data_IF_274058287893
#
_entry.id   IF_274058287893
#
_cell.length_a   1.000
_cell.length_b   1.000
_cell.length_c   1.000
_cell.angle_alpha   90.00
_cell.angle_beta   90.00
_cell.angle_gamma   90.00
#
_symmetry.space_group_name_H-M   'P 1'
#
loop_
_entity.id
_entity.type
_entity.pdbx_description
1 polymer ?
#
# COMPACT_ATOMS: atom_id res chain seq x y z
N UNK A 1 6.57 -4.85 5.83
CA UNK A 1 5.22 -5.26 5.48
C UNK A 1 3.90 -5.75 6.07
N UNK A 2 3.00 -5.03 5.56
CA UNK A 2 2.01 -5.25 6.65
C UNK A 2 1.63 -6.43 6.58
N UNK A 3 1.57 -7.29 8.04
CA UNK A 3 0.80 -8.65 7.96
C UNK A 3 -1.21 -8.21 8.65
N UNK A 4 -1.61 -8.49 7.07
CA UNK A 4 -2.75 -8.45 6.74
C UNK A 4 -3.90 -9.52 8.06
N UNK A 5 -3.37 -10.08 8.83
CA UNK A 5 -3.81 -11.26 9.52
C UNK A 5 -4.06 -10.61 10.75
N UNK A 6 -3.59 -9.85 10.88
CA UNK A 6 -3.95 -8.84 12.26
C UNK A 6 -5.20 -8.08 11.82
N UNK A 7 -5.42 -8.25 10.73
CA UNK A 7 -6.99 -7.17 10.44
C UNK A 7 -7.79 -8.16 9.86
N UNK A 8 -9.32 -7.76 10.75
CA UNK A 8 -10.46 -8.72 9.85
C UNK A 8 -10.86 -7.76 8.77
N UNK A 9 -10.36 -8.03 7.40
CA UNK A 9 -10.69 -7.70 6.79
C UNK A 9 -12.01 -8.63 5.94
N UNK A 10 -12.85 -8.54 5.36
CA UNK A 10 -13.70 -9.46 4.75
C UNK A 10 -13.20 -10.20 3.21
N UNK A 11 -13.40 -11.33 3.13
CA UNK A 11 -12.91 -12.60 2.09
C UNK A 11 -12.53 -11.42 0.60
N UNK A 12 -13.69 -10.35 0.42
CA UNK A 12 -13.70 -9.93 -0.58
C UNK A 12 -12.35 -8.73 -0.66
N UNK A 13 -12.50 -7.97 0.08
CA UNK A 13 -11.48 -6.96 0.37
C UNK A 13 -10.03 -7.71 -0.02
N UNK A 14 -9.71 -8.98 0.59
CA UNK A 14 -8.35 -9.73 0.59
C UNK A 14 -8.29 -10.61 -1.16
N UNK A 15 -9.50 -10.36 -1.95
CA UNK A 15 -9.58 -11.11 -3.43
C UNK A 15 -9.19 -10.11 -4.06
N UNK A 16 -9.12 -8.61 -4.21
CA UNK A 16 -8.65 -7.65 -4.55
C UNK A 16 -6.66 -7.85 -4.74
N UNK A 17 -6.35 -7.45 -6.00
CA UNK A 17 -4.81 -7.29 -6.11
C UNK A 17 -4.40 -6.51 -6.24
N UNK A 18 -3.30 -5.99 -5.15
CA UNK A 18 -2.74 -4.52 -5.87
C UNK A 18 -1.43 -4.70 -6.30
N UNK A 19 -0.80 -5.80 -6.43
CA UNK A 19 0.42 -6.22 -7.40
C UNK A 19 0.05 -8.35 -7.51
N UNK A 20 0.80 -8.44 -8.29
CA UNK A 20 0.92 -9.52 -9.01
C UNK A 20 2.28 -10.23 -9.85
N UNK A 21 3.19 -11.05 -9.23
CA UNK A 21 3.73 -11.85 -9.72
C UNK A 21 3.64 -13.24 -10.26
N UNK A 22 4.85 -13.73 -10.89
CA UNK A 22 4.89 -15.33 -11.44
C UNK A 22 6.44 -15.54 -10.89
N UNK A 23 6.10 -16.33 -9.98
CA UNK A 23 7.86 -16.63 -9.76
C UNK A 23 7.79 -18.36 -10.53
N UNK A 24 8.93 -18.75 -10.72
CA UNK A 24 9.25 -19.43 -11.78
C UNK A 24 10.22 -20.33 -11.00
N UNK A 25 10.32 -21.96 -10.87
CA UNK A 25 10.95 -23.18 -9.65
C UNK A 25 10.87 -24.58 -10.55
N UNK A 26 12.18 -25.13 -10.04
CA UNK A 26 12.34 -26.22 -10.48
C UNK A 26 13.50 -26.46 -11.82
N UNK A 27 13.75 -27.52 -12.05
CA UNK A 27 15.15 -27.81 -13.11
C UNK A 27 14.82 -27.57 -14.73
N UNK A 28 15.77 -27.32 -14.95
CA UNK A 28 15.29 -26.63 -16.77
C UNK A 28 14.48 -27.45 -17.55
N UNK A 29 14.04 -28.69 -17.51
CA UNK A 29 13.43 -29.60 -18.00
C UNK A 29 11.97 -30.06 -17.10
N UNK A 30 11.87 -28.97 -16.30
CA UNK A 30 10.84 -29.67 -15.13
C UNK A 30 10.22 -28.06 -14.49
N UNK A 31 9.92 -27.54 -15.32
CA UNK A 31 10.13 -25.54 -14.64
C UNK A 31 8.29 -25.44 -14.67
N UNK A 32 8.40 -25.39 -12.95
CA UNK A 32 6.89 -24.77 -12.49
C UNK A 32 6.81 -23.14 -12.39
N UNK A 33 5.39 -22.83 -12.88
CA UNK A 33 5.05 -21.66 -12.62
C UNK A 33 4.32 -21.58 -11.29
N UNK A 34 4.10 -21.05 -10.60
CA UNK A 34 3.74 -20.08 -8.98
C UNK A 34 3.17 -18.80 -9.41
N UNK A 35 1.79 -18.26 -9.61
CA UNK A 35 1.12 -17.09 -9.20
C UNK A 35 1.27 -16.89 -8.02
N UNK A 36 1.71 -15.33 -7.64
CA UNK A 36 1.69 -14.92 -6.58
C UNK A 36 1.43 -13.20 -6.51
N UNK A 37 -0.08 -12.94 -5.83
CA UNK A 37 -0.67 -11.38 -5.55
C UNK A 37 -0.34 -10.82 -3.70
N UNK A 38 -0.31 -9.77 -4.00
CA UNK A 38 -0.53 -9.03 -2.81
C UNK A 38 -2.22 -8.24 -2.57
N UNK A 39 -2.44 -8.70 -1.92
CA UNK A 39 -3.99 -8.06 -1.60
C UNK A 39 -3.79 -6.37 -1.94
N UNK A 40 -4.33 -5.64 -2.33
CA UNK A 40 -4.84 -4.33 -2.56
C UNK A 40 -4.82 -3.90 -1.35
N UNK A 41 -5.66 -3.95 -0.17
CA UNK A 41 -5.38 -3.55 1.10
C UNK A 41 -4.40 -3.34 1.60
N UNK A 42 -3.44 -4.71 1.85
CA UNK A 42 -1.72 -4.78 2.50
C UNK A 42 -0.93 -3.34 1.56
N UNK A 43 -1.36 -2.81 0.42
CA UNK A 43 -0.58 -2.03 -0.42
C UNK A 43 -0.88 -1.06 -0.19
N UNK A 44 -2.21 -0.49 0.38
CA UNK A 44 -2.56 1.06 0.76
C UNK A 44 -1.69 1.09 2.17
N UNK A 45 -2.00 0.15 3.26
CA UNK A 45 -1.60 -0.03 4.37
C UNK A 45 -0.33 0.30 4.15
N UNK A 46 1.04 -0.28 3.80
CA UNK A 46 1.81 -0.03 3.40
C UNK A 46 2.44 1.13 2.70
N UNK A 47 1.70 1.92 1.70
CA UNK A 47 1.94 3.15 1.09
C UNK A 47 1.71 4.35 2.36
N UNK A 48 0.60 3.89 3.66
CA UNK A 48 -0.03 4.93 4.31
C UNK A 48 0.98 5.11 5.74
N UNK A 49 1.31 3.97 6.13
CA UNK A 49 2.56 3.45 6.44
C UNK A 49 3.83 4.37 6.38
N UNK A 50 4.37 4.41 4.68
CA UNK A 50 5.44 4.36 4.40
C UNK A 50 5.49 6.03 4.13
N UNK A 51 4.67 6.75 3.55
CA UNK A 51 4.08 8.11 3.81
C UNK A 51 4.59 8.89 5.25
N UNK A 52 3.78 8.20 6.33
CA UNK A 52 4.09 8.70 7.46
C UNK A 52 5.18 8.93 8.27
N UNK A 53 5.98 7.41 7.99
CA UNK A 53 7.19 7.44 8.49
C UNK A 53 8.07 8.17 7.80
N UNK A 54 7.98 8.39 6.13
CA UNK A 54 8.66 9.18 5.60
C UNK A 54 8.38 10.99 6.07
N UNK A 55 7.71 11.09 6.86
CA UNK A 55 7.07 12.49 7.11
C UNK A 55 7.86 12.45 8.62
N UNK A 56 7.53 11.84 9.46
CA UNK A 56 7.98 11.56 10.66
C UNK A 56 10.01 11.74 10.46
N UNK A 57 10.98 10.94 9.97
CA UNK A 57 12.08 10.44 10.16
C UNK A 57 12.95 11.26 8.41
N UNK A 58 12.25 11.36 7.47
CA UNK A 58 12.91 11.86 6.15
C UNK A 58 13.10 13.29 5.85
N UNK A 59 11.59 13.70 6.00
CA UNK A 59 11.42 15.24 5.53
C UNK A 59 12.20 16.39 6.61
N UNK A 60 12.91 17.30 5.87
CA UNK A 60 13.27 18.48 7.00
C UNK A 60 12.02 19.05 7.67
N UNK A 61 12.53 19.72 8.74
CA UNK A 61 11.53 20.46 9.97
C UNK A 61 10.97 21.71 9.10
N UNK A 62 11.90 22.27 7.85
CA UNK A 62 11.12 23.38 6.93
C UNK A 62 10.13 22.80 5.98
N UNK A 63 9.90 21.55 5.60
CA UNK A 63 8.89 21.24 4.79
C UNK A 63 8.19 20.57 5.93
N UNK A 64 8.10 20.47 7.00
CA UNK A 64 7.18 19.61 8.04
C UNK A 64 6.32 21.07 8.42
N UNK A 65 7.08 22.32 8.31
CA UNK A 65 6.29 23.39 9.04
C UNK A 65 5.36 23.51 7.49
N UNK A 66 6.32 23.94 6.46
CA UNK A 66 5.30 24.43 5.26
C UNK A 66 4.38 23.79 4.95
N UNK A 67 4.36 22.35 5.33
CA UNK A 67 2.79 21.57 5.20
C UNK A 67 1.81 21.10 6.25
N UNK A 68 2.45 21.70 7.31
CA UNK A 68 1.58 21.64 8.61
C UNK A 68 1.17 23.03 8.42
N UNK A 69 1.27 24.20 7.79
CA UNK A 69 1.10 25.46 8.11
C UNK A 69 -0.28 26.19 7.82
N UNK A 70 -0.72 25.19 7.34
CA UNK A 70 -2.65 25.76 7.11
C UNK A 70 -3.32 24.94 7.56
N UNK A 71 -3.18 23.51 8.31
CA UNK A 71 -4.19 22.59 8.51
C UNK A 71 -3.57 22.38 10.07
N UNK A 72 -2.42 22.57 10.82
CA UNK A 72 -1.65 21.70 12.14
C UNK A 72 -0.83 20.77 11.44
N UNK A 73 0.09 20.27 12.33
CA UNK A 73 0.58 18.69 12.01
C UNK A 73 -0.02 17.57 12.19
N UNK A 74 -1.22 17.27 13.30
CA UNK A 74 -2.09 16.10 13.36
C UNK A 74 -3.34 16.07 11.98
N UNK A 75 -3.81 17.17 11.30
CA UNK A 75 -4.02 17.44 10.05
C UNK A 75 -3.77 16.72 8.96
N UNK A 76 -2.88 17.85 8.92
CA UNK A 76 -1.63 17.25 7.57
C UNK A 76 -1.25 15.83 7.47
N UNK A 77 -0.99 15.19 8.97
CA UNK A 77 -0.68 13.60 8.89
C UNK A 77 -1.77 12.97 8.42
N UNK A 78 -3.08 13.29 8.74
CA UNK A 78 -4.13 12.65 8.37
C UNK A 78 -4.41 12.75 7.02
N UNK A 79 -4.57 13.62 6.76
CA UNK A 79 -4.10 14.20 4.85
C UNK A 79 -3.34 13.17 4.07
N UNK A 80 -2.00 13.02 4.94
CA UNK A 80 -1.09 12.26 4.62
C UNK A 80 -1.40 10.83 4.38
N UNK A 81 -1.81 10.76 5.74
CA UNK A 81 -2.57 8.42 5.19
C UNK A 81 -3.71 8.80 4.69
N UNK A 82 -4.54 9.71 4.47
CA UNK A 82 -5.72 9.40 3.48
C UNK A 82 -5.17 9.38 1.76
N UNK A 83 -4.00 10.11 1.90
CA UNK A 83 -3.39 10.19 0.35
C UNK A 83 -2.73 8.93 0.06
N UNK A 84 -2.10 8.42 1.18
CA UNK A 84 -1.34 6.94 0.92
C UNK A 84 -2.30 6.03 1.20
N UNK A 85 -3.14 5.69 1.84
CA UNK A 85 -4.41 4.63 1.24
C UNK A 85 -4.90 4.64 -0.07
N UNK A 86 -5.43 6.01 -0.79
CA UNK A 86 -6.45 6.44 -1.81
C UNK A 86 -5.88 6.61 -3.25
N UNK A 87 -4.25 6.52 -3.01
CA UNK A 87 -3.45 6.54 -4.62
C UNK A 87 -3.70 5.76 -5.15
N UNK A 88 -4.08 5.10 -4.58
CA UNK A 88 -4.38 3.58 -5.79
C UNK A 88 -5.97 2.59 -5.61
N UNK A 89 -6.23 3.36 -5.03
CA UNK A 89 -7.82 3.09 -4.81
C UNK A 89 -8.75 2.39 -6.24
N UNK A 90 -8.41 3.44 -7.39
CA UNK A 90 -9.18 2.66 -8.84
C UNK A 90 -8.58 1.49 -9.22
N UNK A 91 -7.45 0.55 -8.52
CA UNK A 91 -7.55 -0.94 -8.52
C UNK A 91 -8.47 -1.37 -8.10
N UNK A 92 -9.40 -1.23 -7.30
CA UNK A 92 -10.35 -2.01 -6.53
C UNK A 92 -11.48 -1.83 -8.15
N UNK A 93 -10.91 -1.31 -9.43
CA UNK A 93 -12.53 -1.86 -10.57
C UNK A 93 -12.14 -2.64 -11.18
N UNK A 94 -13.15 -2.90 -11.82
CA UNK A 94 -13.52 -4.06 -12.92
C UNK A 94 -12.59 -3.99 -13.86
N UNK A 95 -11.63 -2.58 -14.26
CA UNK A 95 -10.71 -2.43 -15.72
C UNK A 95 -9.84 -2.70 -15.06
N UNK A 96 -9.30 -2.74 -13.92
CA UNK A 96 -7.97 -3.01 -13.09
C UNK A 96 -7.81 -4.57 -12.55
N UNK A 97 -8.80 -5.53 -12.03
CA UNK A 97 -8.86 -6.57 -11.09
C UNK A 97 -9.19 -7.87 -12.26
N UNK A 98 -9.40 -7.84 -13.95
CA UNK A 98 -9.22 -8.84 -14.64
C UNK A 98 -8.15 -10.04 -14.66
#
# INVERSE_FOLDING_TARGET
MTNIENYRFPKSTLALWGKKDVIKFGGKNREKKKRLWLPLVAHLIDTKNTILWLYDNWISEANKEYLSSSLGESETKNLLAFLGVAHDIGKASPAFET
#
